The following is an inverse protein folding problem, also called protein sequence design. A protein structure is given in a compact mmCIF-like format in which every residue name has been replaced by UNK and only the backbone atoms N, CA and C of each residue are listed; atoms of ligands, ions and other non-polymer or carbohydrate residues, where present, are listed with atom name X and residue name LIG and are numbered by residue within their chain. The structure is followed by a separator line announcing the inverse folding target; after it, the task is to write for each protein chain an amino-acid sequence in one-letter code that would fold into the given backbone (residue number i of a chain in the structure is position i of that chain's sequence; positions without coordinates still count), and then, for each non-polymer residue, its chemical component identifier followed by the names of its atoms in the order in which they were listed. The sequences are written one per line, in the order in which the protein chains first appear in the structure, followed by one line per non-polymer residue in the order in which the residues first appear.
data_IF_516094380784
#
_entry.id   IF_516094380784
#
_cell.length_a   1.000
_cell.length_b   1.000
_cell.length_c   1.000
_cell.angle_alpha   90.00
_cell.angle_beta   90.00
_cell.angle_gamma   90.00
#
_symmetry.space_group_name_H-M   'P 1'
#
loop_
_entity.id
_entity.type
_entity.pdbx_description
1 polymer ?
2 non-polymer ?
3 non-polymer ?
4 non-polymer ?
5 water ?
#
# COMPACT_ATOMS: atom_id res chain seq x y z
N UNK A 1 18.94 6.08 1.10
CA UNK A 1 19.63 5.03 0.27
C UNK A 1 19.15 3.63 0.62
N UNK A 2 19.16 2.70 -0.35
CA UNK A 2 18.97 1.25 -0.12
C UNK A 2 20.24 0.51 -0.52
N UNK A 3 20.62 -0.50 0.26
CA UNK A 3 21.75 -1.38 -0.07
C UNK A 3 23.13 -0.78 0.03
N UNK A 4 23.27 0.39 0.68
CA UNK A 4 24.58 1.01 0.89
C UNK A 4 25.20 0.39 2.11
N UNK A 5 26.46 0.76 2.38
CA UNK A 5 27.16 0.29 3.59
C UNK A 5 26.35 0.72 4.80
N UNK A 6 26.16 -0.21 5.72
CA UNK A 6 25.35 -0.02 6.92
C UNK A 6 26.27 0.12 8.15
N UNK A 7 26.28 1.31 8.73
CA UNK A 7 26.97 1.58 9.98
C UNK A 7 26.35 0.76 11.13
N UNK A 8 27.17 0.54 12.15
CA UNK A 8 26.73 -0.13 13.37
C UNK A 8 25.57 0.58 14.08
N UNK A 9 24.67 -0.20 14.64
CA UNK A 9 23.66 0.35 15.54
C UNK A 9 24.35 0.82 16.83
N UNK A 10 23.84 1.88 17.47
CA UNK A 10 24.33 2.21 18.81
C UNK A 10 23.85 1.22 19.85
N UNK A 11 24.44 1.26 21.05
CA UNK A 11 23.91 0.57 22.21
C UNK A 11 22.45 0.97 22.40
N UNK A 12 21.60 -0.03 22.64
CA UNK A 12 20.18 0.20 22.91
C UNK A 12 19.76 -0.72 24.01
N UNK A 13 18.85 -0.25 24.88
CA UNK A 13 18.31 -1.08 25.94
C UNK A 13 16.85 -1.36 25.60
N UNK A 14 16.51 -2.63 25.40
CA UNK A 14 15.14 -3.03 25.06
C UNK A 14 14.91 -4.45 25.54
N UNK A 15 13.64 -4.88 25.57
CA UNK A 15 13.38 -6.23 26.05
C UNK A 15 13.98 -7.32 25.17
N UNK A 16 14.57 -8.32 25.81
CA UNK A 16 15.17 -9.44 25.09
C UNK A 16 14.09 -10.24 24.40
N UNK A 17 14.29 -10.56 23.11
CA UNK A 17 13.35 -11.48 22.47
C UNK A 17 13.58 -12.87 23.04
N UNK A 18 12.51 -13.56 23.43
CA UNK A 18 12.63 -14.88 24.03
C UNK A 18 12.17 -15.90 23.02
N UNK A 19 13.07 -16.81 22.73
CA UNK A 19 12.89 -17.83 21.71
C UNK A 19 11.69 -18.76 21.98
N UNK A 20 11.45 -19.04 23.26
CA UNK A 20 10.39 -19.94 23.68
C UNK A 20 9.10 -19.20 24.06
N UNK A 21 9.01 -17.94 23.61
CA UNK A 21 7.80 -17.11 23.69
C UNK A 21 7.50 -16.39 22.34
N UNK A 22 6.48 -16.83 21.58
CA UNK A 22 6.04 -16.07 20.41
C UNK A 22 5.51 -14.68 20.76
N UNK A 23 5.64 -13.74 19.82
CA UNK A 23 5.06 -12.41 19.95
C UNK A 23 3.52 -12.48 19.82
N UNK A 24 3.04 -13.37 18.97
CA UNK A 24 1.64 -13.52 18.66
C UNK A 24 1.42 -15.00 18.38
N UNK A 25 0.51 -15.62 19.14
CA UNK A 25 0.13 -17.03 18.96
C UNK A 25 -1.20 -17.20 18.23
N UNK A 26 -1.89 -16.09 17.98
CA UNK A 26 -3.24 -16.09 17.44
C UNK A 26 -3.26 -15.88 15.93
N UNK A 27 -2.10 -15.53 15.35
CA UNK A 27 -2.03 -15.23 13.93
C UNK A 27 -0.73 -15.77 13.34
N UNK A 28 -0.77 -15.99 12.04
CA UNK A 28 0.41 -16.32 11.26
C UNK A 28 1.24 -15.06 11.08
N UNK A 29 2.51 -15.12 11.48
CA UNK A 29 3.40 -13.96 11.46
C UNK A 29 4.53 -14.07 10.42
N UNK A 30 4.57 -15.18 9.68
CA UNK A 30 5.53 -15.35 8.60
C UNK A 30 4.90 -16.18 7.51
N UNK A 31 5.12 -15.81 6.24
CA UNK A 31 4.54 -16.57 5.15
C UNK A 31 5.37 -17.85 4.89
N UNK A 32 4.85 -18.77 4.06
CA UNK A 32 5.64 -19.99 3.78
C UNK A 32 6.88 -19.73 2.91
N UNK A 33 7.02 -18.52 2.35
CA UNK A 33 8.24 -18.13 1.67
C UNK A 33 9.10 -17.21 2.55
N UNK A 34 8.83 -17.20 3.85
CA UNK A 34 9.70 -16.56 4.85
C UNK A 34 9.67 -15.03 4.74
N UNK A 35 8.50 -14.51 4.37
CA UNK A 35 8.24 -13.08 4.45
C UNK A 35 7.49 -12.78 5.75
N UNK A 36 7.96 -11.81 6.53
CA UNK A 36 7.15 -11.43 7.69
C UNK A 36 5.75 -10.89 7.34
N UNK A 37 4.80 -11.23 8.19
CA UNK A 37 3.46 -10.68 8.15
C UNK A 37 3.40 -9.71 9.33
N UNK A 38 3.16 -8.45 9.04
CA UNK A 38 3.39 -7.38 10.00
C UNK A 38 2.09 -7.14 10.82
N UNK A 39 2.19 -7.52 12.10
CA UNK A 39 1.14 -7.32 13.09
C UNK A 39 1.73 -6.59 14.29
N UNK A 40 0.89 -5.88 15.05
CA UNK A 40 1.34 -5.27 16.28
C UNK A 40 1.86 -6.36 17.20
N UNK A 41 2.99 -6.09 17.82
CA UNK A 41 3.62 -7.06 18.71
C UNK A 41 4.77 -7.79 18.08
N UNK A 42 4.88 -7.79 16.75
CA UNK A 42 5.93 -8.54 16.06
C UNK A 42 7.21 -7.73 15.86
N UNK A 43 7.14 -6.41 15.99
CA UNK A 43 8.31 -5.56 15.76
C UNK A 43 8.61 -4.61 16.89
N UNK A 44 9.89 -4.36 17.09
CA UNK A 44 10.38 -3.32 17.96
C UNK A 44 10.69 -2.12 17.06
N UNK A 45 9.82 -1.13 17.12
CA UNK A 45 9.92 0.03 16.25
C UNK A 45 11.17 0.87 16.53
N UNK A 46 11.71 0.79 17.74
CA UNK A 46 12.93 1.53 18.05
C UNK A 46 14.12 0.98 17.29
N UNK A 47 14.22 -0.35 17.22
CA UNK A 47 15.30 -0.97 16.43
C UNK A 47 15.13 -0.61 14.95
N UNK A 48 13.91 -0.76 14.44
CA UNK A 48 13.66 -0.48 13.03
C UNK A 48 13.91 0.99 12.69
N UNK A 49 13.46 1.91 13.54
CA UNK A 49 13.72 3.33 13.27
C UNK A 49 15.20 3.62 13.17
N UNK A 50 16.00 3.04 14.08
CA UNK A 50 17.45 3.20 14.00
C UNK A 50 17.99 2.70 12.67
N UNK A 51 17.59 1.49 12.28
CA UNK A 51 18.12 0.90 11.05
C UNK A 51 17.82 1.79 9.88
N UNK A 52 16.58 2.26 9.77
CA UNK A 52 16.18 3.05 8.61
C UNK A 52 16.67 4.49 8.65
N UNK A 53 16.76 5.09 9.84
CA UNK A 53 17.34 6.44 9.91
C UNK A 53 18.82 6.44 9.58
N UNK A 54 19.52 5.38 9.96
CA UNK A 54 20.97 5.29 9.66
C UNK A 54 21.22 5.21 8.16
N UNK A 55 20.23 4.76 7.39
CA UNK A 55 20.31 4.76 5.91
C UNK A 55 19.74 6.05 5.27
N UNK A 56 19.30 7.01 6.07
CA UNK A 56 18.62 8.23 5.61
C UNK A 56 17.55 7.92 4.61
N UNK A 57 16.65 7.05 5.01
CA UNK A 57 15.62 6.53 4.13
C UNK A 57 14.61 7.60 3.80
N UNK A 58 14.26 7.70 2.51
CA UNK A 58 13.21 8.59 2.05
C UNK A 58 12.05 7.75 1.51
N UNK A 59 10.84 8.06 1.97
CA UNK A 59 9.67 7.31 1.56
C UNK A 59 8.76 8.22 0.75
N UNK A 60 8.37 7.77 -0.45
CA UNK A 60 7.37 8.42 -1.24
C UNK A 60 6.01 7.80 -0.99
N UNK A 61 4.98 8.64 -0.90
CA UNK A 61 3.61 8.20 -0.72
C UNK A 61 2.79 8.74 -1.86
N UNK A 62 2.24 7.85 -2.70
CA UNK A 62 1.42 8.26 -3.83
C UNK A 62 -0.05 8.14 -3.48
N UNK A 63 -0.84 9.10 -3.93
CA UNK A 63 -2.28 9.09 -3.71
C UNK A 63 -2.95 9.80 -4.87
N UNK A 64 -4.06 9.23 -5.34
CA UNK A 64 -4.81 9.79 -6.46
C UNK A 64 -6.08 10.44 -5.93
N UNK A 65 -6.32 11.67 -6.35
CA UNK A 65 -7.51 12.39 -5.95
C UNK A 65 -8.12 13.02 -7.18
N UNK A 66 -8.95 12.23 -7.85
CA UNK A 66 -9.42 12.56 -9.18
C UNK A 66 -10.90 12.87 -9.02
N UNK A 67 -11.35 13.93 -9.69
CA UNK A 67 -12.74 14.35 -9.65
C UNK A 67 -13.20 14.58 -8.20
N UNK A 68 -14.29 13.98 -7.76
CA UNK A 68 -14.84 14.32 -6.45
C UNK A 68 -13.99 13.85 -5.26
N UNK A 69 -13.05 12.94 -5.54
CA UNK A 69 -12.20 12.39 -4.48
C UNK A 69 -11.19 13.41 -3.94
N UNK A 70 -11.05 14.58 -4.57
CA UNK A 70 -10.28 15.66 -3.95
C UNK A 70 -10.75 16.03 -2.53
N UNK A 71 -12.04 15.81 -2.24
CA UNK A 71 -12.60 16.10 -0.93
C UNK A 71 -11.95 15.31 0.22
N UNK A 72 -11.35 14.16 -0.10
CA UNK A 72 -10.73 13.28 0.89
C UNK A 72 -9.30 13.70 1.27
N UNK A 73 -8.70 14.61 0.50
CA UNK A 73 -7.27 14.92 0.71
C UNK A 73 -6.93 15.55 2.04
N UNK A 74 -7.77 16.45 2.54
CA UNK A 74 -7.40 17.20 3.73
C UNK A 74 -7.23 16.24 4.91
N UNK A 75 -8.21 15.38 5.13
CA UNK A 75 -8.10 14.43 6.24
C UNK A 75 -6.99 13.41 6.01
N UNK A 76 -6.85 12.95 4.77
CA UNK A 76 -5.81 12.00 4.45
C UNK A 76 -4.43 12.57 4.81
N UNK A 77 -4.14 13.79 4.34
CA UNK A 77 -2.83 14.38 4.53
C UNK A 77 -2.58 14.82 5.97
N UNK A 78 -3.61 15.39 6.62
CA UNK A 78 -3.46 15.84 8.01
C UNK A 78 -3.21 14.66 8.94
N UNK A 79 -3.88 13.54 8.69
CA UNK A 79 -3.65 12.34 9.51
C UNK A 79 -2.36 11.64 9.13
N UNK A 80 -1.97 11.70 7.85
CA UNK A 80 -0.64 11.21 7.46
C UNK A 80 0.48 11.91 8.23
N UNK A 81 0.33 13.21 8.41
CA UNK A 81 1.28 13.97 9.18
C UNK A 81 1.42 13.49 10.62
N UNK A 82 0.33 13.02 11.19
CA UNK A 82 0.34 12.53 12.57
C UNK A 82 0.92 11.13 12.72
N UNK A 83 0.77 10.30 11.67
CA UNK A 83 1.02 8.85 11.84
C UNK A 83 1.95 8.16 10.86
N UNK A 84 2.22 8.77 9.69
CA UNK A 84 2.93 8.08 8.61
C UNK A 84 4.39 8.45 8.59
N UNK A 85 5.25 7.47 8.91
CA UNK A 85 6.71 7.65 8.82
C UNK A 85 7.23 8.89 9.55
N UNK A 86 6.65 9.21 10.72
CA UNK A 86 7.06 10.42 11.44
C UNK A 86 8.53 10.24 11.89
N UNK A 87 9.34 11.28 11.61
CA UNK A 87 10.78 11.31 11.86
C UNK A 87 11.65 10.91 10.69
N UNK A 88 11.02 10.38 9.63
CA UNK A 88 11.68 9.98 8.41
C UNK A 88 11.41 11.00 7.31
N UNK A 89 12.23 10.97 6.27
CA UNK A 89 12.01 11.84 5.10
C UNK A 89 10.82 11.31 4.31
N UNK A 90 9.85 12.17 4.01
CA UNK A 90 8.63 11.79 3.28
C UNK A 90 8.41 12.75 2.12
N UNK A 91 8.07 12.20 0.97
CA UNK A 91 7.63 12.98 -0.18
C UNK A 91 6.25 12.48 -0.59
N UNK A 92 5.24 13.32 -0.44
CA UNK A 92 3.90 13.00 -0.91
C UNK A 92 3.80 13.36 -2.39
N UNK A 93 3.19 12.49 -3.16
CA UNK A 93 2.88 12.78 -4.56
C UNK A 93 1.38 12.65 -4.75
N UNK A 94 0.72 13.79 -4.93
CA UNK A 94 -0.73 13.85 -5.09
C UNK A 94 -1.01 13.98 -6.57
N UNK A 95 -1.61 12.94 -7.14
CA UNK A 95 -2.02 12.92 -8.54
C UNK A 95 -3.44 13.41 -8.61
N UNK A 96 -3.71 14.47 -9.38
CA UNK A 96 -5.06 15.03 -9.43
C UNK A 96 -5.34 15.69 -10.77
N UNK A 97 -6.63 15.75 -11.10
CA UNK A 97 -7.07 16.58 -12.24
C UNK A 97 -7.39 18.02 -11.82
N UNK A 98 -7.29 18.33 -10.52
CA UNK A 98 -7.65 19.65 -9.98
C UNK A 98 -6.58 20.16 -9.01
N UNK A 99 -5.42 20.58 -9.53
CA UNK A 99 -4.37 21.10 -8.63
C UNK A 99 -4.83 22.17 -7.64
N UNK A 100 -5.76 23.05 -8.06
CA UNK A 100 -6.24 24.12 -7.18
C UNK A 100 -7.11 23.65 -6.01
N UNK A 101 -7.58 22.40 -6.06
CA UNK A 101 -8.41 21.86 -5.02
C UNK A 101 -7.57 21.10 -3.98
N UNK A 102 -6.25 21.02 -4.16
CA UNK A 102 -5.41 20.35 -3.17
C UNK A 102 -5.31 21.27 -1.95
N UNK A 103 -5.72 20.79 -0.77
CA UNK A 103 -5.71 21.64 0.43
C UNK A 103 -4.29 21.99 0.85
N UNK A 104 -4.14 23.14 1.52
CA UNK A 104 -2.85 23.62 1.99
C UNK A 104 -2.61 23.00 3.37
N UNK A 105 -1.89 21.89 3.40
CA UNK A 105 -1.66 21.17 4.64
C UNK A 105 -0.25 21.49 5.15
N UNK A 106 -0.17 21.78 6.44
CA UNK A 106 1.07 22.13 7.09
C UNK A 106 1.86 20.86 7.36
N UNK A 107 3.09 20.80 6.87
CA UNK A 107 3.92 19.61 6.98
C UNK A 107 5.02 19.77 8.03
N UNK A 108 5.33 18.68 8.72
CA UNK A 108 6.49 18.60 9.58
C UNK A 108 7.78 18.75 8.80
N UNK A 109 8.87 18.99 9.53
CA UNK A 109 10.16 19.15 8.88
C UNK A 109 10.60 17.88 8.14
N UNK A 110 11.27 18.05 7.01
CA UNK A 110 11.77 16.91 6.26
C UNK A 110 10.74 16.22 5.42
N UNK A 111 9.60 16.87 5.20
CA UNK A 111 8.48 16.31 4.47
C UNK A 111 8.10 17.31 3.40
N UNK A 112 7.79 16.80 2.22
CA UNK A 112 7.39 17.67 1.12
C UNK A 112 6.26 17.07 0.34
N UNK A 113 5.57 17.92 -0.41
CA UNK A 113 4.42 17.50 -1.22
C UNK A 113 4.56 18.07 -2.62
N UNK A 114 4.37 17.21 -3.61
CA UNK A 114 4.31 17.59 -5.02
C UNK A 114 2.94 17.25 -5.57
N UNK A 115 2.37 18.18 -6.35
CA UNK A 115 1.11 17.96 -7.03
C UNK A 115 1.42 17.60 -8.48
N UNK A 116 0.93 16.47 -8.94
CA UNK A 116 1.15 15.97 -10.29
C UNK A 116 -0.19 15.98 -11.02
N UNK A 117 -0.34 16.81 -12.04
CA UNK A 117 -1.60 16.90 -12.73
C UNK A 117 -1.70 15.76 -13.73
N UNK A 118 -2.84 15.09 -13.74
CA UNK A 118 -3.12 14.02 -14.67
C UNK A 118 -4.52 14.17 -15.20
N UNK A 119 -4.81 13.43 -16.27
CA UNK A 119 -6.15 13.41 -16.84
C UNK A 119 -7.09 12.61 -15.95
N UNK A 120 -8.37 13.01 -15.97
CA UNK A 120 -9.47 12.28 -15.34
C UNK A 120 -10.17 11.38 -16.36
N UNK A 121 -10.27 10.10 -16.07
CA UNK A 121 -11.10 9.17 -16.89
C UNK A 121 -12.56 9.27 -16.42
N UNK A 122 -13.49 9.00 -17.32
CA UNK A 122 -14.92 9.07 -17.01
C UNK A 122 -15.34 7.98 -16.00
N UNK A 123 -14.92 6.75 -16.26
CA UNK A 123 -15.33 5.61 -15.43
C UNK A 123 -14.42 5.47 -14.24
N UNK A 124 -15.03 5.35 -13.06
CA UNK A 124 -14.27 5.14 -11.82
C UNK A 124 -13.37 3.93 -11.92
N UNK A 125 -13.81 2.91 -12.67
CA UNK A 125 -12.98 1.71 -12.89
C UNK A 125 -11.67 2.06 -13.60
N UNK A 126 -11.76 2.92 -14.62
CA UNK A 126 -10.59 3.37 -15.36
C UNK A 126 -9.71 4.31 -14.56
N UNK A 127 -10.34 5.19 -13.75
CA UNK A 127 -9.56 6.02 -12.83
C UNK A 127 -8.76 5.12 -11.90
N UNK A 128 -9.36 4.07 -11.36
CA UNK A 128 -8.68 3.17 -10.43
C UNK A 128 -7.58 2.38 -11.11
N UNK A 129 -7.88 1.87 -12.31
CA UNK A 129 -6.95 1.05 -13.09
C UNK A 129 -5.74 1.79 -13.60
N UNK A 130 -5.96 3.00 -14.11
CA UNK A 130 -4.89 3.82 -14.70
C UNK A 130 -3.86 4.37 -13.69
N UNK A 131 -4.12 4.19 -12.41
CA UNK A 131 -3.08 4.43 -11.41
C UNK A 131 -1.84 3.61 -11.71
N UNK A 132 -1.99 2.38 -12.22
CA UNK A 132 -0.80 1.59 -12.52
C UNK A 132 0.07 2.24 -13.59
N UNK A 133 -0.56 2.68 -14.69
CA UNK A 133 0.20 3.39 -15.73
C UNK A 133 0.90 4.64 -15.19
N UNK A 134 0.14 5.42 -14.44
CA UNK A 134 0.58 6.70 -13.94
C UNK A 134 1.74 6.55 -12.95
N UNK A 135 1.63 5.58 -12.03
CA UNK A 135 2.72 5.33 -11.12
C UNK A 135 3.96 4.84 -11.84
N UNK A 136 3.79 3.93 -12.80
CA UNK A 136 4.95 3.41 -13.54
C UNK A 136 5.61 4.55 -14.36
N UNK A 137 4.80 5.42 -14.96
CA UNK A 137 5.35 6.61 -15.73
C UNK A 137 6.24 7.49 -14.81
N UNK A 138 5.76 7.74 -13.59
CA UNK A 138 6.46 8.63 -12.65
C UNK A 138 7.64 7.94 -11.92
N UNK A 139 7.64 6.60 -11.85
CA UNK A 139 8.82 5.85 -11.39
C UNK A 139 10.00 6.12 -12.31
N UNK A 140 9.74 5.94 -13.61
CA UNK A 140 10.75 6.10 -14.66
C UNK A 140 11.52 7.41 -14.59
N UNK A 141 10.85 8.49 -14.18
CA UNK A 141 11.54 9.78 -13.97
C UNK A 141 11.71 10.09 -12.46
N UNK A 142 10.68 10.65 -11.81
CA UNK A 142 10.87 11.34 -10.54
C UNK A 142 11.30 10.40 -9.45
N UNK A 143 10.58 9.29 -9.31
CA UNK A 143 10.67 8.53 -8.06
C UNK A 143 12.04 7.90 -7.87
N UNK A 144 12.65 7.38 -8.93
CA UNK A 144 13.98 6.79 -8.86
C UNK A 144 15.04 7.75 -8.32
N UNK A 145 14.92 9.03 -8.67
CA UNK A 145 15.88 10.01 -8.17
C UNK A 145 15.53 10.58 -6.79
N UNK A 146 14.25 10.51 -6.39
CA UNK A 146 13.79 11.25 -5.22
C UNK A 146 13.51 10.45 -3.96
N UNK A 147 13.17 9.17 -4.11
CA UNK A 147 12.83 8.36 -2.93
C UNK A 147 13.43 6.96 -2.99
N UNK A 148 13.54 6.32 -1.84
CA UNK A 148 14.05 4.96 -1.75
C UNK A 148 12.92 3.92 -1.87
N UNK A 149 11.80 4.23 -1.23
CA UNK A 149 10.62 3.36 -1.25
C UNK A 149 9.40 4.14 -1.70
N UNK A 150 8.46 3.42 -2.31
CA UNK A 150 7.15 3.96 -2.64
C UNK A 150 6.07 3.19 -1.92
N UNK A 151 5.12 3.95 -1.40
CA UNK A 151 3.92 3.43 -0.74
C UNK A 151 2.74 4.01 -1.52
N UNK A 152 1.87 3.15 -2.02
CA UNK A 152 0.81 3.53 -2.97
C UNK A 152 -0.53 3.19 -2.37
N UNK A 153 -1.33 4.20 -2.04
CA UNK A 153 -2.57 4.01 -1.30
C UNK A 153 -3.76 4.76 -1.87
N UNK A 154 -4.93 4.29 -1.47
CA UNK A 154 -6.19 4.96 -1.72
C UNK A 154 -6.31 6.23 -0.91
N UNK A 155 -7.10 7.19 -1.43
CA UNK A 155 -7.27 8.49 -0.75
C UNK A 155 -8.44 8.56 0.24
N UNK A 156 -9.41 7.67 0.07
CA UNK A 156 -10.67 7.70 0.83
C UNK A 156 -10.47 7.03 2.18
N UNK A 157 -9.52 7.56 2.93
CA UNK A 157 -8.92 6.87 4.06
C UNK A 157 -8.39 7.89 5.04
N UNK A 158 -8.16 7.45 6.27
CA UNK A 158 -7.51 8.27 7.30
C UNK A 158 -6.57 7.42 8.10
N UNK A 159 -5.45 8.00 8.53
CA UNK A 159 -4.57 7.32 9.46
C UNK A 159 -5.10 7.56 10.86
N UNK A 160 -5.14 6.50 11.66
CA UNK A 160 -5.49 6.59 13.08
C UNK A 160 -4.38 6.17 14.03
N UNK A 161 -3.36 5.48 13.53
CA UNK A 161 -2.31 4.96 14.39
C UNK A 161 -1.06 4.80 13.51
N UNK A 162 0.03 4.44 14.16
CA UNK A 162 1.35 4.34 13.56
C UNK A 162 1.38 3.51 12.27
N UNK A 163 1.91 4.10 11.19
CA UNK A 163 2.29 3.38 9.97
C UNK A 163 3.71 3.83 9.68
N UNK A 164 4.68 2.94 9.92
CA UNK A 164 6.07 3.34 9.87
C UNK A 164 6.95 2.37 9.11
N UNK A 165 8.25 2.47 9.41
CA UNK A 165 9.24 1.75 8.61
C UNK A 165 9.16 0.24 8.71
N UNK A 166 8.40 -0.30 9.67
CA UNK A 166 8.11 -1.73 9.71
C UNK A 166 7.56 -2.27 8.38
N UNK A 167 6.93 -1.42 7.56
CA UNK A 167 6.33 -1.90 6.31
C UNK A 167 7.34 -1.99 5.17
N UNK A 168 8.51 -1.34 5.31
CA UNK A 168 9.41 -1.14 4.19
C UNK A 168 10.25 -2.39 3.91
N UNK A 169 10.40 -2.68 2.62
CA UNK A 169 10.91 -3.97 2.12
C UNK A 169 10.91 -3.84 0.59
N UNK A 170 11.59 -4.74 -0.12
CA UNK A 170 11.52 -4.63 -1.58
C UNK A 170 10.11 -4.64 -2.17
N UNK A 171 9.21 -5.47 -1.67
CA UNK A 171 7.88 -5.55 -2.24
C UNK A 171 6.88 -5.99 -1.20
N UNK A 172 5.80 -5.23 -1.01
CA UNK A 172 4.78 -5.64 -0.05
C UNK A 172 3.37 -5.46 -0.61
N UNK A 173 2.48 -6.34 -0.14
CA UNK A 173 1.05 -6.15 -0.27
C UNK A 173 0.42 -6.22 1.09
N UNK A 174 -0.89 -5.96 1.12
CA UNK A 174 -1.66 -5.85 2.36
C UNK A 174 -2.85 -6.79 2.28
N UNK A 175 -3.07 -7.54 3.35
CA UNK A 175 -4.20 -8.43 3.44
C UNK A 175 -5.53 -7.67 3.47
N UNK A 176 -6.40 -7.95 2.50
CA UNK A 176 -7.72 -7.31 2.43
C UNK A 176 -8.52 -7.64 3.69
N UNK A 177 -9.12 -6.61 4.32
CA UNK A 177 -9.80 -6.84 5.61
C UNK A 177 -11.05 -7.73 5.50
N UNK A 178 -11.65 -7.78 4.33
CA UNK A 178 -12.82 -8.65 4.07
C UNK A 178 -12.54 -10.14 3.98
N UNK A 179 -11.28 -10.53 3.75
CA UNK A 179 -10.98 -11.90 3.32
C UNK A 179 -9.83 -12.59 4.01
N UNK A 180 -9.26 -11.98 5.05
CA UNK A 180 -8.06 -12.56 5.67
C UNK A 180 -8.34 -13.94 6.30
N UNK A 181 -9.58 -14.17 6.72
CA UNK A 181 -9.99 -15.49 7.25
C UNK A 181 -10.59 -16.45 6.24
N UNK A 182 -10.64 -16.09 4.96
CA UNK A 182 -11.31 -16.88 3.95
C UNK A 182 -10.38 -17.93 3.36
N UNK A 183 -11.00 -19.01 2.86
CA UNK A 183 -10.24 -20.02 2.14
C UNK A 183 -10.13 -19.55 0.69
N UNK A 184 -9.09 -20.01 0.00
CA UNK A 184 -8.71 -19.42 -1.30
C UNK A 184 -9.79 -19.56 -2.37
N UNK A 185 -10.58 -20.62 -2.31
CA UNK A 185 -11.63 -20.79 -3.30
C UNK A 185 -12.67 -19.69 -3.19
N UNK A 186 -12.82 -19.09 -2.00
CA UNK A 186 -13.75 -17.98 -1.77
C UNK A 186 -13.19 -16.61 -2.16
N UNK A 187 -11.88 -16.54 -2.40
CA UNK A 187 -11.30 -15.27 -2.81
C UNK A 187 -11.89 -14.79 -4.11
N UNK A 188 -12.12 -13.48 -4.22
CA UNK A 188 -12.68 -12.91 -5.43
C UNK A 188 -11.62 -12.55 -6.46
N UNK A 189 -10.70 -13.47 -6.71
CA UNK A 189 -9.78 -13.36 -7.81
C UNK A 189 -10.57 -13.37 -9.13
N UNK A 190 -9.94 -12.88 -10.20
CA UNK A 190 -10.48 -13.08 -11.53
C UNK A 190 -10.45 -14.58 -11.85
N UNK A 191 -11.61 -15.14 -12.21
CA UNK A 191 -11.76 -16.58 -12.48
C UNK A 191 -11.96 -16.94 -13.94
N UNK A 192 -12.01 -15.96 -14.85
CA UNK A 192 -12.15 -16.25 -16.29
C UNK A 192 -10.78 -16.47 -16.91
N UNK A 193 -10.53 -17.66 -17.50
CA UNK A 193 -9.23 -17.91 -18.16
C UNK A 193 -8.87 -16.95 -19.29
N UNK A 194 -9.85 -16.21 -19.79
CA UNK A 194 -9.64 -15.27 -20.89
C UNK A 194 -8.91 -14.00 -20.44
N UNK A 195 -8.92 -13.72 -19.13
CA UNK A 195 -8.21 -12.57 -18.55
C UNK A 195 -6.78 -12.91 -18.10
N UNK A 196 -5.89 -11.95 -18.29
CA UNK A 196 -4.53 -12.06 -17.78
C UNK A 196 -4.48 -12.16 -16.26
N UNK A 197 -5.51 -11.68 -15.56
CA UNK A 197 -5.57 -11.77 -14.10
C UNK A 197 -6.04 -13.11 -13.57
N UNK A 198 -6.35 -14.06 -14.46
CA UNK A 198 -6.92 -15.35 -14.07
C UNK A 198 -6.10 -16.10 -13.03
N UNK A 199 -6.76 -16.53 -11.97
CA UNK A 199 -6.16 -17.43 -10.96
C UNK A 199 -7.16 -18.59 -10.73
N UNK A 200 -6.72 -19.85 -10.98
CA UNK A 200 -7.54 -21.02 -10.70
C UNK A 200 -7.89 -21.18 -9.22
N UNK A 201 -8.94 -21.95 -8.92
CA UNK A 201 -9.44 -22.10 -7.56
C UNK A 201 -8.49 -22.81 -6.60
N UNK A 202 -7.50 -23.52 -7.13
CA UNK A 202 -6.53 -24.24 -6.32
C UNK A 202 -5.21 -23.47 -6.17
N UNK A 203 -5.18 -22.21 -6.60
CA UNK A 203 -3.99 -21.38 -6.41
C UNK A 203 -4.34 -20.13 -5.61
N UNK A 204 -3.30 -19.50 -5.08
CA UNK A 204 -3.46 -18.29 -4.28
C UNK A 204 -2.95 -18.49 -2.85
N UNK A 205 -2.23 -17.49 -2.35
CA UNK A 205 -1.77 -17.45 -0.96
C UNK A 205 -2.74 -16.63 -0.13
N UNK A 206 -2.98 -15.40 -0.58
CA UNK A 206 -3.77 -14.39 0.14
C UNK A 206 -4.56 -13.58 -0.86
N UNK A 207 -5.52 -12.81 -0.34
CA UNK A 207 -6.21 -11.82 -1.15
C UNK A 207 -5.73 -10.43 -0.73
N UNK A 208 -4.92 -9.84 -1.60
CA UNK A 208 -4.31 -8.55 -1.33
C UNK A 208 -5.19 -7.40 -1.85
N UNK A 209 -4.98 -6.22 -1.26
CA UNK A 209 -5.70 -5.01 -1.61
C UNK A 209 -5.10 -4.26 -2.77
N UNK A 210 -5.94 -3.71 -3.62
CA UNK A 210 -5.44 -2.70 -4.58
C UNK A 210 -5.04 -1.40 -3.91
N UNK A 211 -5.61 -1.11 -2.72
CA UNK A 211 -5.46 0.16 -2.02
C UNK A 211 -4.28 0.42 -1.12
N UNK A 212 -3.36 -0.55 -1.01
CA UNK A 212 -2.18 -0.35 -0.15
C UNK A 212 -1.14 -1.36 -0.57
N UNK A 213 -0.15 -0.93 -1.35
CA UNK A 213 0.98 -1.77 -1.74
C UNK A 213 2.18 -0.88 -1.87
N UNK A 214 3.36 -1.47 -2.03
CA UNK A 214 4.56 -0.66 -2.16
C UNK A 214 5.81 -1.48 -2.18
N UNK A 215 6.94 -0.81 -1.98
CA UNK A 215 8.23 -1.49 -2.03
C UNK A 215 9.31 -0.55 -2.46
N UNK A 216 10.44 -1.10 -2.86
CA UNK A 216 11.46 -0.25 -3.45
C UNK A 216 10.94 0.36 -4.75
N UNK A 217 11.54 1.43 -5.19
CA UNK A 217 11.06 2.03 -6.43
C UNK A 217 11.17 1.04 -7.59
N UNK A 218 12.27 0.31 -7.64
CA UNK A 218 12.47 -0.70 -8.69
C UNK A 218 11.36 -1.74 -8.69
N UNK A 219 11.02 -2.28 -7.53
CA UNK A 219 9.97 -3.32 -7.49
C UNK A 219 8.58 -2.77 -7.75
N UNK A 220 8.30 -1.56 -7.30
CA UNK A 220 7.01 -0.91 -7.58
C UNK A 220 6.89 -0.59 -9.08
N UNK A 221 7.98 -0.15 -9.68
CA UNK A 221 8.01 0.05 -11.15
C UNK A 221 7.66 -1.25 -11.85
N UNK A 222 8.28 -2.34 -11.41
CA UNK A 222 8.01 -3.64 -12.02
C UNK A 222 6.56 -4.06 -11.89
N UNK A 223 6.02 -3.94 -10.68
CA UNK A 223 4.65 -4.34 -10.44
C UNK A 223 3.67 -3.51 -11.26
N UNK A 224 3.82 -2.19 -11.21
CA UNK A 224 2.88 -1.32 -11.89
C UNK A 224 2.97 -1.44 -13.42
N UNK A 225 4.18 -1.62 -13.95
CA UNK A 225 4.35 -1.81 -15.40
C UNK A 225 3.71 -3.12 -15.78
N UNK A 226 3.95 -4.18 -15.03
CA UNK A 226 3.36 -5.49 -15.37
C UNK A 226 1.84 -5.44 -15.30
N UNK A 227 1.25 -4.79 -14.29
CA UNK A 227 -0.19 -4.74 -14.17
C UNK A 227 -0.81 -3.91 -15.29
N UNK A 228 -0.17 -2.79 -15.62
CA UNK A 228 -0.62 -1.97 -16.75
C UNK A 228 -0.59 -2.75 -18.07
N UNK A 229 0.51 -3.43 -18.34
CA UNK A 229 0.61 -4.23 -19.57
C UNK A 229 -0.46 -5.31 -19.62
N UNK A 230 -0.72 -5.98 -18.49
CA UNK A 230 -1.74 -7.01 -18.42
C UNK A 230 -3.13 -6.44 -18.66
N UNK A 231 -3.40 -5.26 -18.11
CA UNK A 231 -4.66 -4.58 -18.36
C UNK A 231 -4.85 -4.21 -19.82
N UNK A 232 -3.78 -3.78 -20.47
CA UNK A 232 -3.86 -3.45 -21.90
C UNK A 232 -4.16 -4.70 -22.73
N UNK A 233 -3.56 -5.84 -22.38
CA UNK A 233 -3.89 -7.10 -23.06
C UNK A 233 -5.38 -7.42 -22.89
N UNK A 234 -5.88 -7.36 -21.67
CA UNK A 234 -7.33 -7.59 -21.42
C UNK A 234 -8.22 -6.65 -22.23
N UNK A 235 -7.86 -5.38 -22.27
CA UNK A 235 -8.63 -4.39 -23.02
C UNK A 235 -8.68 -4.77 -24.50
N UNK A 236 -7.55 -5.16 -25.06
CA UNK A 236 -7.47 -5.60 -26.47
C UNK A 236 -8.34 -6.83 -26.74
N UNK A 237 -8.47 -7.70 -25.74
CA UNK A 237 -9.33 -8.89 -25.78
C UNK A 237 -10.78 -8.69 -25.31
N UNK A 238 -11.19 -7.45 -25.06
CA UNK A 238 -12.56 -7.14 -24.64
C UNK A 238 -13.01 -7.67 -23.28
N UNK A 239 -12.09 -7.72 -22.31
CA UNK A 239 -12.43 -8.21 -20.97
C UNK A 239 -11.86 -7.22 -19.96
N UNK A 240 -12.61 -7.02 -18.88
CA UNK A 240 -12.18 -6.16 -17.77
C UNK A 240 -12.25 -7.02 -16.52
N UNK A 241 -11.13 -7.13 -15.81
CA UNK A 241 -11.08 -7.99 -14.64
C UNK A 241 -12.09 -7.57 -13.58
N UNK A 242 -12.60 -8.57 -12.87
CA UNK A 242 -13.71 -8.40 -11.94
C UNK A 242 -13.49 -7.28 -10.91
N UNK A 243 -12.27 -7.22 -10.36
CA UNK A 243 -11.90 -6.14 -9.45
C UNK A 243 -10.71 -5.33 -9.98
N UNK A 244 -10.67 -5.17 -11.29
CA UNK A 244 -9.90 -4.08 -11.90
C UNK A 244 -8.41 -4.22 -11.52
N UNK A 245 -7.75 -3.13 -11.14
CA UNK A 245 -6.33 -3.16 -10.78
C UNK A 245 -6.05 -4.15 -9.66
N UNK A 246 -6.98 -4.29 -8.74
CA UNK A 246 -6.77 -5.25 -7.62
C UNK A 246 -6.65 -6.68 -8.12
N UNK A 247 -7.43 -7.05 -9.12
CA UNK A 247 -7.32 -8.39 -9.70
C UNK A 247 -5.94 -8.65 -10.29
N UNK A 248 -5.42 -7.66 -11.00
CA UNK A 248 -4.08 -7.76 -11.59
C UNK A 248 -2.97 -7.76 -10.56
N UNK A 249 -3.12 -6.93 -9.53
CA UNK A 249 -2.15 -6.92 -8.43
C UNK A 249 -2.07 -8.30 -7.75
N UNK A 250 -3.24 -8.93 -7.55
CA UNK A 250 -3.27 -10.28 -6.99
C UNK A 250 -2.59 -11.31 -7.86
N UNK A 251 -2.78 -11.23 -9.17
CA UNK A 251 -2.05 -12.13 -10.05
C UNK A 251 -0.55 -11.91 -9.93
N UNK A 252 -0.10 -10.64 -9.93
CA UNK A 252 1.31 -10.33 -9.86
C UNK A 252 1.92 -10.85 -8.58
N UNK A 253 1.26 -10.65 -7.44
CA UNK A 253 1.80 -11.05 -6.14
C UNK A 253 1.73 -12.56 -5.92
N UNK A 254 0.86 -13.26 -6.65
CA UNK A 254 0.91 -14.72 -6.64
C UNK A 254 2.21 -15.21 -7.29
N UNK A 255 2.56 -14.60 -8.41
CA UNK A 255 3.71 -15.03 -9.20
C UNK A 255 5.05 -14.41 -8.80
N UNK A 256 5.01 -13.32 -8.04
CA UNK A 256 6.18 -12.58 -7.53
C UNK A 256 5.87 -12.35 -6.07
N UNK A 257 6.36 -13.24 -5.22
CA UNK A 257 5.93 -13.22 -3.82
C UNK A 257 6.45 -11.95 -3.12
N UNK A 258 5.58 -11.27 -2.36
CA UNK A 258 6.04 -10.11 -1.62
C UNK A 258 7.01 -10.48 -0.50
N UNK A 259 7.95 -9.60 -0.22
CA UNK A 259 8.95 -9.80 0.82
C UNK A 259 8.49 -9.39 2.22
N UNK A 260 7.38 -8.64 2.31
CA UNK A 260 6.58 -8.55 3.56
C UNK A 260 5.12 -8.51 3.16
N UNK A 261 4.28 -8.95 4.08
CA UNK A 261 2.83 -8.83 3.93
C UNK A 261 2.32 -8.03 5.13
N UNK A 262 1.51 -7.00 4.85
CA UNK A 262 0.93 -6.21 5.94
C UNK A 262 -0.38 -6.83 6.37
N UNK A 263 -0.57 -6.91 7.69
CA UNK A 263 -1.84 -7.41 8.24
C UNK A 263 -2.95 -6.41 7.94
N UNK A 264 -4.21 -6.81 8.18
CA UNK A 264 -5.32 -5.87 7.96
C UNK A 264 -5.37 -4.66 8.90
N UNK A 265 -4.51 -4.61 9.92
CA UNK A 265 -4.31 -3.38 10.69
C UNK A 265 -4.07 -2.20 9.77
N UNK A 266 -3.44 -2.47 8.61
CA UNK A 266 -2.97 -1.44 7.72
C UNK A 266 -4.00 -0.97 6.69
N UNK A 267 -5.14 -1.66 6.57
CA UNK A 267 -6.26 -1.11 5.77
C UNK A 267 -7.54 -1.80 6.27
N UNK A 268 -8.30 -1.06 7.05
CA UNK A 268 -9.48 -1.61 7.73
C UNK A 268 -10.70 -0.75 7.47
N UNK A 269 -11.89 -1.37 7.49
CA UNK A 269 -13.15 -0.64 7.43
C UNK A 269 -13.95 -1.00 8.69
N UNK A 270 -13.96 -0.08 9.64
CA UNK A 270 -14.60 -0.34 10.95
C UNK A 270 -16.12 -0.34 10.82
N UNK A 271 -16.67 0.48 9.93
CA UNK A 271 -18.14 0.50 9.74
C UNK A 271 -18.62 -0.87 9.25
N UNK A 272 -17.90 -1.48 8.31
CA UNK A 272 -18.30 -2.75 7.71
C UNK A 272 -17.92 -3.98 8.54
N UNK A 273 -16.81 -3.89 9.27
CA UNK A 273 -16.18 -5.07 9.85
C UNK A 273 -15.92 -4.97 11.35
N UNK A 274 -16.22 -3.83 11.98
CA UNK A 274 -16.05 -3.69 13.42
C UNK A 274 -14.60 -3.63 13.88
N UNK A 275 -14.31 -4.21 15.01
CA UNK A 275 -12.96 -4.20 15.60
C UNK A 275 -12.70 -5.54 16.27
N UNK A 276 -12.31 -6.55 15.47
CA UNK A 276 -12.04 -7.90 15.99
C UNK A 276 -10.86 -7.95 16.98
N UNK A 277 -10.88 -8.95 17.85
CA UNK A 277 -9.83 -9.12 18.86
C UNK A 277 -8.45 -9.29 18.26
N UNK A 278 -8.37 -9.90 17.11
CA UNK A 278 -7.11 -10.12 16.44
C UNK A 278 -6.45 -8.81 15.96
N UNK A 279 -7.20 -7.70 15.89
CA UNK A 279 -6.64 -6.40 15.52
C UNK A 279 -6.36 -5.57 16.75
N UNK A 280 -5.09 -5.47 17.14
CA UNK A 280 -4.74 -4.67 18.30
C UNK A 280 -4.74 -3.18 18.02
N UNK A 281 -4.54 -2.83 16.75
CA UNK A 281 -4.58 -1.46 16.29
C UNK A 281 -5.31 -1.38 14.95
N UNK A 282 -6.03 -0.28 14.73
CA UNK A 282 -6.57 0.05 13.41
C UNK A 282 -5.74 1.24 12.94
N UNK A 283 -4.83 1.00 12.01
CA UNK A 283 -3.86 2.03 11.65
C UNK A 283 -4.29 2.99 10.55
N UNK A 284 -5.03 2.48 9.58
CA UNK A 284 -5.37 3.24 8.35
C UNK A 284 -6.70 2.67 7.97
N UNK A 285 -7.71 3.54 7.91
CA UNK A 285 -9.12 3.10 7.86
C UNK A 285 -9.92 3.84 6.83
N UNK A 286 -10.93 3.14 6.33
CA UNK A 286 -11.85 3.69 5.33
C UNK A 286 -12.64 4.84 5.91
N UNK A 287 -12.79 5.88 5.11
CA UNK A 287 -13.66 6.99 5.42
C UNK A 287 -14.97 6.66 4.73
N UNK A 288 -16.08 6.70 5.47
CA UNK A 288 -17.36 6.37 4.82
C UNK A 288 -17.65 7.21 3.58
N UNK A 289 -18.14 6.54 2.53
CA UNK A 289 -18.49 7.19 1.28
C UNK A 289 -19.74 6.58 0.65
N UNK A 290 -20.44 7.42 -0.10
CA UNK A 290 -21.54 7.03 -0.94
C UNK A 290 -20.97 6.76 -2.32
N UNK A 291 -20.77 5.48 -2.64
CA UNK A 291 -19.97 5.10 -3.82
C UNK A 291 -20.55 5.68 -5.10
N UNK A 292 -21.86 5.50 -5.29
CA UNK A 292 -22.54 5.95 -6.51
C UNK A 292 -22.43 7.46 -6.70
N UNK A 293 -22.66 8.21 -5.63
CA UNK A 293 -22.64 9.67 -5.66
C UNK A 293 -21.24 10.21 -5.95
N UNK A 294 -20.25 9.75 -5.17
CA UNK A 294 -18.87 10.26 -5.26
C UNK A 294 -18.14 9.81 -6.52
N UNK A 295 -18.54 8.68 -7.12
CA UNK A 295 -17.88 8.18 -8.34
C UNK A 295 -18.42 8.74 -9.66
N UNK A 296 -19.51 9.50 -9.61
CA UNK A 296 -20.17 9.98 -10.82
C UNK A 296 -20.52 11.46 -10.70
N UNK A 297 -20.71 12.16 -11.86
CA UNK A 297 -21.04 13.60 -11.78
C UNK A 297 -22.40 13.88 -11.10
X LIG B 1 -17.18 -11.44 2.54
X LIG B 1 -17.46 -9.98 2.93
X LIG B 1 -16.34 -9.04 2.40
X LIG B 1 -16.77 -7.58 2.51
X LIG B 1 -15.68 -6.62 2.03
X LIG B 1 -15.73 -6.43 0.51
X LIG B 1 -14.89 -5.29 0.14
X LIG B 1 -14.78 -5.16 -1.23
X LIG B 1 -13.99 -6.26 -1.74
X LIG B 1 -13.91 -6.23 -3.16
X LIG B 1 -13.18 -7.50 -3.57
X LIG B 1 -14.05 -8.61 -3.32
X LIG B 1 -13.08 -4.98 -3.58
X LIG B 1 -11.74 -4.97 -2.99
X LIG B 1 -13.84 -3.70 -3.05
X LIG B 1 -14.07 -3.83 -1.52
X LIG B 1 -14.86 -2.73 -1.02
X LIG B 1 -14.07 -1.64 -0.61
X LIG B 1 -13.36 -1.99 0.58
X LIG B 1 -14.21 -2.38 1.71
X LIG B 1 -13.32 -2.81 2.90
X LIG B 1 -15.17 -1.24 2.03
X LIG B 1 -14.45 -0.10 2.55
X LIG B 1 -15.96 -0.81 0.78
X LIG B 1 -16.83 0.30 1.05
X LIG B 1 -15.01 -0.45 -0.36
X LIG B 1 -15.78 -0.19 -1.53
X LIG C 1 -10.74 3.11 -1.36
X LIG D 1 -10.27 7.40 -7.42
X LIG D 1 -10.32 8.79 -7.61
X LIG D 1 -11.40 9.34 -8.17
X LIG D 1 -12.44 8.61 -8.58
X LIG D 1 -12.41 7.23 -8.39
X LIG D 1 -11.29 6.65 -7.82
X LIG D 1 -9.41 9.49 -7.28
X LIG D 1 -13.42 9.12 -9.10
X LIG D 1 -9.03 6.86 -6.84
X LIG D 1 -8.98 7.24 -5.37
X LIG D 1 -7.64 7.34 -4.94
X LIG D 1 -9.58 6.01 -4.77
X LIG D 1 -9.02 4.90 -5.64
X LIG D 1 -9.03 5.44 -6.94
X LIG D 1 -9.19 5.87 -3.41
X LIG D 1 -9.80 3.60 -5.62
X LIG D 1 -11.17 3.81 -5.67
X LIG D 1 -12.09 3.56 -4.41
X LIG D 1 -11.42 4.13 -3.20
X LIG D 1 -13.43 4.05 -4.80
X LIG D 1 -12.19 1.97 -4.35
X LIG D 1 -12.66 1.03 -3.13
X LIG D 1 -11.81 1.29 -1.96
X LIG D 1 -14.04 1.46 -2.82
X LIG D 1 -12.45 -0.33 -3.66
#
# INVERSE_FOLDING_TARGET
AIGEFMVSLPRMVYPQPKVLTPCRKDVLVVTPWLAPIVWEGTFNIDILNEQFRLQNTTIGLTVFAIKKYVAFLKLFLETAEKHFMVGHRVHYYVFTDQPAAVPRVTLGTGRQLSVLEVRAYKRWQDVSMRRMEMISDFCERRFLSEVDYLVCVDVDMEFRDHVGVEILTPLFGTLHPGFYGSSREAFTYERRPQSQAYIPKDEGDFYYLGGFFGGSVQEVQRLTRACHQAMMVDQANGIEAVWHDESHLNKYLLRHKPTKVLSPEYLWDQQLLGWPAVLRKLRFTAVPKNHQAVRNPE
DA8 C16 C15 C14 C13 C12 C11 O1 C1 O5 C5 C6 O6 C4 O4 C3 C2 O2 C1F O5F C5F C6F C4F O4F C3F O3F C2F O2F
MN MN
UDP N1 C2 N3 C4 C5 C6 O2 O4 C1' C2' O2' C3' C4' O4' O3' C5' O5' PA O1A O2A O3A PB O1B O2B O3B
#
